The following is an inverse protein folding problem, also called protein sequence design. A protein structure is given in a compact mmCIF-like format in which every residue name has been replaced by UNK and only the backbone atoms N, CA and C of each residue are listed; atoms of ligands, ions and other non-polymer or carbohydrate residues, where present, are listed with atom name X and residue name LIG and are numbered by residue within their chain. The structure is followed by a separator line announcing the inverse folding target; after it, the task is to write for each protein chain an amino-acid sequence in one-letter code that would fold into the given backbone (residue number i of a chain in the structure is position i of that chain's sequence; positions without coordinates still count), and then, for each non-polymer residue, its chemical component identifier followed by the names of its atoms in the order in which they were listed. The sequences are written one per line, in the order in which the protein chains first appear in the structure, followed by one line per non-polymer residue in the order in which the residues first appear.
data_IF_745487073112
#
_entry.id   IF_745487073112
#
_cell.length_a   1.000
_cell.length_b   1.000
_cell.length_c   1.000
_cell.angle_alpha   90.00
_cell.angle_beta   90.00
_cell.angle_gamma   90.00
#
_symmetry.space_group_name_H-M   'P 1'
#
loop_
_entity.id
_entity.type
_entity.pdbx_description
1 polymer ?
#
# COMPACT_ATOMS: atom_id res chain seq x y z
N UNK A 1 -23.75 -13.91 -9.14
CA UNK A 1 -23.05 -12.87 -8.07
C UNK A 1 -22.36 -11.79 -9.20
N UNK A 2 -22.69 -10.35 -8.68
CA UNK A 2 -21.31 -9.64 -9.49
C UNK A 2 -20.26 -9.77 -8.88
N UNK A 3 -19.13 -10.09 -9.30
CA UNK A 3 -17.96 -9.75 -8.49
C UNK A 3 -17.62 -8.62 -8.26
N UNK A 4 -17.16 -7.90 -7.43
CA UNK A 4 -16.54 -7.28 -6.41
C UNK A 4 -15.47 -7.09 -6.47
N UNK A 5 -14.68 -5.88 -7.46
CA UNK A 5 -13.34 -5.78 -7.26
C UNK A 5 -12.79 -5.58 -6.24
N UNK A 6 -11.55 -6.15 -5.74
CA UNK A 6 -10.89 -5.56 -4.69
C UNK A 6 -9.53 -5.59 -5.38
N UNK A 7 -9.51 -3.46 -4.72
CA UNK A 7 -8.47 -2.55 -5.58
C UNK A 7 -7.43 -2.20 -4.37
N UNK A 8 -6.27 -2.43 -3.63
CA UNK A 8 -5.65 -1.94 -3.21
C UNK A 8 -4.61 -0.21 -3.70
N UNK A 9 -4.95 0.43 -3.08
CA UNK A 9 -4.04 2.07 -3.29
C UNK A 9 -3.38 2.37 -2.74
N UNK A 10 -2.27 2.95 -2.92
CA UNK A 10 -1.04 3.35 -2.14
C UNK A 10 -0.55 4.46 -2.82
N UNK A 11 0.03 5.59 -2.20
CA UNK A 11 0.94 6.76 -3.53
C UNK A 11 2.65 6.45 -3.03
N UNK A 12 2.88 6.52 -4.03
CA UNK A 12 4.29 6.18 -4.66
C UNK A 12 5.45 6.93 -4.15
N UNK A 13 5.08 8.21 -3.03
CA UNK A 13 5.80 9.24 -1.96
C UNK A 13 4.99 9.14 -0.51
N UNK A 14 5.77 9.26 0.74
CA UNK A 14 5.33 9.57 1.71
C UNK A 14 5.86 10.96 2.08
N UNK A 15 6.52 11.69 1.23
CA UNK A 15 6.43 13.06 1.53
C UNK A 15 5.12 13.83 1.75
N UNK A 16 5.09 14.83 2.84
CA UNK A 16 3.95 15.41 2.98
C UNK A 16 3.99 16.19 2.21
N UNK A 17 2.60 16.69 1.30
CA UNK A 17 2.26 17.18 -0.08
C UNK A 17 2.40 16.80 -1.06
N UNK A 18 3.07 15.52 -1.22
CA UNK A 18 2.93 14.96 -2.36
C UNK A 18 1.90 14.46 -3.08
N UNK A 19 2.14 14.98 -4.24
CA UNK A 19 1.13 15.03 -5.41
C UNK A 19 0.08 13.56 -5.46
N UNK A 20 1.56 12.62 -5.55
CA UNK A 20 0.52 11.05 -5.29
C UNK A 20 -0.09 10.45 -4.44
N UNK A 21 -0.11 11.24 -3.01
CA UNK A 21 -0.69 11.27 -1.97
C UNK A 21 -2.06 11.66 -2.19
N UNK A 22 -2.47 12.90 -3.00
CA UNK A 22 -3.47 13.62 -3.14
C UNK A 22 -4.28 12.73 -4.04
N UNK A 23 -3.10 12.10 -5.27
CA UNK A 23 -4.27 11.14 -5.97
C UNK A 23 -4.46 9.94 -5.81
N UNK A 24 -3.74 9.31 -4.98
CA UNK A 24 -4.88 8.39 -4.19
C UNK A 24 -5.68 8.34 -3.59
N UNK A 25 -5.63 9.35 -2.50
CA UNK A 25 -6.66 9.81 -2.17
C UNK A 25 -8.16 10.26 -2.32
N UNK A 26 -7.75 10.43 -3.58
CA UNK A 26 -8.76 10.90 -4.75
C UNK A 26 -9.17 9.46 -5.58
N UNK A 27 -8.67 8.55 -6.02
CA UNK A 27 -8.52 7.55 -6.59
C UNK A 27 -9.66 6.41 -5.41
N UNK A 28 -9.23 6.33 -4.05
CA UNK A 28 -10.14 5.64 -3.40
C UNK A 28 -11.10 5.81 -3.29
N UNK A 29 -11.50 7.22 -3.63
CA UNK A 29 -13.07 7.96 -3.08
C UNK A 29 -14.06 7.37 -4.53
N UNK A 30 -12.96 7.68 -5.97
CA UNK A 30 -13.80 7.48 -6.75
C UNK A 30 -14.01 5.82 -7.29
N UNK A 31 -13.39 5.12 -6.71
CA UNK A 31 -13.18 3.62 -7.28
C UNK A 31 -14.44 3.08 -6.08
N UNK A 32 -14.51 3.42 -5.11
CA UNK A 32 -15.26 2.99 -3.90
C UNK A 32 -17.03 3.83 -4.74
N UNK A 33 -16.95 4.83 -5.48
CA UNK A 33 -17.95 5.15 -6.21
C UNK A 33 -18.74 4.18 -6.82
N UNK A 34 -17.79 3.62 -7.72
CA UNK A 34 -17.94 2.78 -8.51
C UNK A 34 -18.52 1.55 -8.53
N UNK A 35 -18.29 1.36 -6.73
CA UNK A 35 -18.42 -0.21 -6.18
C UNK A 35 -17.25 -1.07 -5.67
N UNK A 36 -16.40 -0.32 -6.02
CA UNK A 36 -15.59 -1.57 -5.59
C UNK A 36 -15.09 -1.49 -4.18
N UNK A 37 -14.82 -2.49 -3.73
CA UNK A 37 -13.83 -2.48 -2.39
C UNK A 37 -12.27 -1.83 -2.39
N UNK A 38 -12.03 -1.26 -1.83
CA UNK A 38 -10.92 -0.26 -2.19
C UNK A 38 -10.06 -0.38 -0.45
N UNK A 39 -8.97 -0.72 -0.97
CA UNK A 39 -8.07 -0.42 0.70
C UNK A 39 -7.09 0.32 0.58
N UNK A 40 -6.84 1.54 1.41
CA UNK A 40 -5.79 2.68 1.02
C UNK A 40 -4.48 2.16 1.92
N UNK A 41 -3.84 2.13 1.78
CA UNK A 41 -2.61 2.61 2.35
C UNK A 41 -1.28 3.37 2.43
N UNK A 42 -0.84 4.08 3.35
CA UNK A 42 0.39 4.75 3.34
C UNK A 42 1.70 3.85 3.39
N UNK A 43 2.64 4.16 2.55
CA UNK A 43 3.56 2.79 2.64
C UNK A 43 4.85 3.87 4.02
N UNK A 44 4.58 4.96 4.78
CA UNK A 44 4.53 5.09 5.87
C UNK A 44 4.25 4.95 7.02
N UNK A 45 3.45 3.87 6.71
CA UNK A 45 2.86 2.87 8.34
C UNK A 45 3.86 1.52 8.17
N UNK A 46 4.14 1.35 7.19
CA UNK A 46 4.79 0.07 6.66
C UNK A 46 6.58 0.55 6.54
N UNK A 47 7.39 0.63 7.03
CA UNK A 47 8.94 1.32 6.69
C UNK A 47 9.18 -0.01 6.62
N UNK A 48 10.31 -0.50 5.52
CA UNK A 48 10.98 -1.40 5.05
C UNK A 48 12.18 -0.78 4.75
N UNK A 49 13.29 -2.16 5.03
CA UNK A 49 14.82 -1.79 4.85
C UNK A 49 15.04 -1.50 3.02
N UNK A 50 16.12 -1.40 2.85
CA UNK A 50 16.75 -1.39 1.78
C UNK A 50 17.01 -3.15 1.43
N UNK A 51 16.58 -3.60 0.34
CA UNK A 51 16.22 -5.26 0.23
C UNK A 51 17.61 -5.71 0.19
N UNK A 52 17.71 -6.62 1.23
CA UNK A 52 19.41 -6.61 1.19
C UNK A 52 18.86 -8.45 1.62
N UNK A 53 19.81 -9.19 0.67
CA UNK A 53 19.59 -10.60 0.60
C UNK A 53 20.33 -11.26 1.68
N UNK A 54 21.35 -10.87 2.19
CA UNK A 54 22.23 -11.51 3.08
C UNK A 54 21.24 -11.19 4.90
N UNK A 55 20.95 -10.26 5.02
CA UNK A 55 20.19 -9.72 6.26
C UNK A 55 18.58 -10.38 5.81
N UNK A 56 17.89 -10.50 4.99
CA UNK A 56 16.54 -11.50 4.81
C UNK A 56 17.31 -13.03 5.14
N UNK A 57 18.03 -13.95 4.98
CA UNK A 57 18.50 -14.52 4.98
C UNK A 57 18.90 -15.23 6.81
N UNK A 58 19.30 -14.11 6.79
CA UNK A 58 19.87 -13.97 8.60
C UNK A 58 19.14 -13.96 9.29
N UNK A 59 17.67 -13.13 8.98
CA UNK A 59 16.46 -12.46 10.15
C UNK A 59 15.76 -12.80 9.95
N UNK A 60 15.35 -13.30 8.36
CA UNK A 60 14.03 -13.98 8.03
C UNK A 60 13.47 -12.23 7.08
N UNK A 61 12.04 -12.40 6.82
CA UNK A 61 11.31 -11.67 5.55
C UNK A 61 10.90 -10.40 6.47
N UNK A 62 11.20 -9.02 6.47
CA UNK A 62 10.87 -7.80 8.01
C UNK A 62 9.23 -7.98 7.98
N UNK A 63 9.05 -7.12 9.01
CA UNK A 63 7.80 -7.84 10.02
C UNK A 63 6.98 -7.27 9.41
N UNK A 64 6.99 -5.61 8.87
CA UNK A 64 6.17 -4.95 8.25
C UNK A 64 6.28 -5.41 6.84
N UNK A 65 6.89 -6.54 5.73
CA UNK A 65 6.63 -6.74 4.84
C UNK A 65 5.27 -7.93 4.56
N UNK A 66 5.79 -8.71 6.25
CA UNK A 66 4.29 -9.89 6.47
C UNK A 66 3.14 -8.98 6.71
N UNK A 67 3.32 -7.81 7.59
CA UNK A 67 1.97 -6.91 7.44
C UNK A 67 1.12 -6.58 6.35
N UNK A 68 1.95 -5.97 5.14
CA UNK A 68 1.58 -5.17 4.28
C UNK A 68 1.48 -6.62 3.14
N UNK A 69 1.55 -7.36 3.23
CA UNK A 69 1.21 -8.97 2.76
C UNK A 69 0.00 -10.02 2.56
N UNK A 70 -0.47 -9.02 3.96
CA UNK A 70 -2.07 -9.48 4.55
C UNK A 70 -3.44 -9.24 4.76
#
# INVERSE_FOLDING_TARGET
MAVIPKILVFAGSVRTGAYSGRTADVAQKELAVQGAEVTRVSLADYPLPILDEDLEMERGVPENAQKLAR
#
